data_IF_436105906148
#
_entry.id   IF_436105906148
#
_cell.length_a   1.000
_cell.length_b   1.000
_cell.length_c   1.000
_cell.angle_alpha   90.00
_cell.angle_beta   90.00
_cell.angle_gamma   90.00
#
_symmetry.space_group_name_H-M   'P 1'
#
loop_
_entity.id
_entity.type
_entity.pdbx_description
1 polymer ?
#
# COMPACT_ATOMS: atom_id res chain seq x y z
N UNK A 1 6.41 7.47 9.86
CA UNK A 1 7.32 7.81 8.43
C UNK A 1 6.96 8.06 7.41
N UNK A 2 7.49 8.34 6.21
CA UNK A 2 6.56 8.31 4.93
C UNK A 2 7.06 7.12 4.17
N UNK A 3 5.72 6.29 4.03
CA UNK A 3 6.07 5.10 3.01
C UNK A 3 5.76 4.87 1.73
N UNK A 4 6.17 4.23 0.94
CA UNK A 4 5.74 3.64 -0.44
C UNK A 4 5.59 2.58 -0.30
N UNK A 5 4.18 2.08 -0.92
CA UNK A 5 3.43 0.69 -1.08
C UNK A 5 3.19 0.49 -2.40
N UNK A 6 3.83 -0.72 -3.11
CA UNK A 6 4.11 -0.78 -4.79
C UNK A 6 3.44 -1.83 -4.74
N UNK A 7 2.49 -2.70 -3.63
CA UNK A 7 2.27 -4.13 -4.51
C UNK A 7 0.77 -3.89 -5.03
N UNK A 8 0.81 -4.94 -5.42
CA UNK A 8 -0.58 -5.22 -6.43
C UNK A 8 -2.00 -4.63 -5.83
N UNK A 9 -2.83 -3.92 -6.34
CA UNK A 9 -3.81 -3.12 -6.18
C UNK A 9 -5.22 -3.29 -5.12
N UNK A 10 -4.95 -4.81 -5.42
CA UNK A 10 -5.94 -5.65 -4.05
C UNK A 10 -5.81 -6.04 -2.99
N UNK A 11 -4.48 -5.89 -2.85
CA UNK A 11 -3.32 -5.89 -1.46
C UNK A 11 -3.05 -4.75 -1.12
N UNK A 12 -3.09 -3.53 -1.81
CA UNK A 12 -1.99 -2.46 -1.34
C UNK A 12 -2.76 -1.50 -0.15
N UNK A 13 -4.20 -1.96 -0.33
CA UNK A 13 -5.08 -0.95 0.75
C UNK A 13 -4.72 -1.26 2.18
N UNK A 14 -5.06 -3.02 2.66
CA UNK A 14 -5.48 -3.43 3.43
C UNK A 14 -3.97 -2.95 4.56
N UNK A 15 -2.56 -3.07 3.94
CA UNK A 15 -1.62 -2.88 4.27
C UNK A 15 -1.57 -1.57 4.49
N UNK A 16 -2.19 -0.75 3.54
CA UNK A 16 -1.93 0.91 3.76
C UNK A 16 -2.48 1.09 4.77
N UNK A 17 -3.63 0.65 5.77
CA UNK A 17 -4.81 0.50 6.60
C UNK A 17 -3.65 0.28 7.93
N UNK A 18 -3.35 -0.81 7.76
CA UNK A 18 -2.46 -1.14 8.56
C UNK A 18 -0.84 -0.20 9.65
N UNK A 19 -0.47 0.40 7.90
CA UNK A 19 0.71 1.08 8.39
C UNK A 19 0.20 2.31 8.75
N UNK A 20 -0.47 3.03 8.03
CA UNK A 20 -1.48 4.28 8.57
C UNK A 20 -1.86 4.11 10.35
N UNK A 21 -2.52 3.35 10.79
CA UNK A 21 -3.23 3.09 11.94
C UNK A 21 -1.30 3.01 13.11
N UNK A 22 -0.47 2.53 12.17
CA UNK A 22 1.31 2.87 13.03
C UNK A 22 1.24 4.71 13.22
N UNK A 23 0.50 5.37 12.47
CA UNK A 23 1.16 6.80 12.68
C UNK A 23 1.94 7.08 11.38
N UNK A 24 2.21 5.94 10.17
CA UNK A 24 2.83 6.11 9.11
C UNK A 24 1.74 7.24 7.65
N UNK A 25 3.09 7.80 7.37
CA UNK A 25 2.17 9.02 6.35
C UNK A 25 2.64 7.53 5.26
N UNK A 26 1.35 7.33 4.37
CA UNK A 26 1.47 6.09 3.41
C UNK A 26 0.90 6.71 1.83
N UNK A 27 1.66 6.68 0.79
CA UNK A 27 1.53 6.51 -0.56
C UNK A 27 1.54 5.48 -1.13
N UNK A 28 0.30 4.99 -1.94
CA UNK A 28 -0.13 3.61 -2.26
C UNK A 28 0.64 4.25 -4.00
N UNK A 29 0.76 3.33 -4.96
CA UNK A 29 1.52 3.61 -6.31
C UNK A 29 1.31 1.53 -6.87
N UNK A 30 0.92 1.27 -6.98
CA UNK A 30 0.80 0.04 -7.65
C UNK A 30 1.55 -0.46 -8.83
N UNK A 31 3.14 -1.16 -8.23
CA UNK A 31 3.93 -1.18 -9.71
C UNK A 31 3.59 -2.79 -10.30
N UNK A 32 2.90 -3.25 -9.73
CA UNK A 32 2.41 -4.70 -9.68
C UNK A 32 1.57 -4.95 -10.42
N UNK A 33 0.74 -5.73 -11.30
CA UNK A 33 -0.36 -6.22 -12.06
C UNK A 33 -0.51 -7.28 -12.06
N UNK A 34 -1.53 -8.15 -11.70
CA UNK A 34 -1.92 -9.23 -11.47
C UNK A 34 -3.42 -9.75 -12.48
N UNK A 35 -2.79 -10.70 -13.66
CA UNK A 35 -3.75 -10.81 -14.76
C UNK A 35 -4.54 -11.81 -14.02
N UNK A 36 -5.55 -11.70 -14.35
CA UNK A 36 -6.59 -13.04 -13.91
C UNK A 36 -7.37 -13.96 -14.82
#
# INVERSE_FOLDING_TARGET
MRLLVTRPALDAVGLADILAAQGHDVLISPMIEIEL
#
